data_IF_030936470262
#
_entry.id   IF_030936470262
#
_cell.length_a   1.000
_cell.length_b   1.000
_cell.length_c   1.000
_cell.angle_alpha   90.00
_cell.angle_beta   90.00
_cell.angle_gamma   90.00
#
_symmetry.space_group_name_H-M   'P 1'
#
loop_
_entity.id
_entity.type
_entity.pdbx_description
1 polymer ?
#
# COMPACT_ATOMS: atom_id res chain seq x y z
N UNK A 1 -10.02 21.40 2.33
CA UNK A 1 -8.29 21.14 2.37
C UNK A 1 -7.75 19.95 3.67
N UNK A 2 -8.28 20.64 4.18
CA UNK A 2 -7.90 19.35 5.90
C UNK A 2 -7.92 17.38 5.57
N UNK A 3 -9.22 17.66 4.80
CA UNK A 3 -9.30 16.00 4.78
C UNK A 3 -8.69 15.34 3.57
N UNK A 4 -7.90 16.20 1.94
CA UNK A 4 -7.30 15.33 1.21
C UNK A 4 -6.03 15.58 1.54
N UNK A 5 -5.33 16.87 2.34
CA UNK A 5 -3.98 16.65 2.94
C UNK A 5 -3.89 15.65 4.13
N UNK A 6 -4.85 15.04 4.59
CA UNK A 6 -4.91 13.98 5.69
C UNK A 6 -4.58 12.41 4.84
N UNK A 7 -5.59 12.64 3.74
CA UNK A 7 -5.32 11.25 3.17
C UNK A 7 -4.03 11.61 2.00
N UNK A 8 -3.39 12.82 1.64
CA UNK A 8 -2.30 12.64 0.88
C UNK A 8 -1.48 11.48 1.99
N UNK A 9 -1.23 12.41 3.34
CA UNK A 9 -0.05 12.00 4.33
C UNK A 9 -0.39 10.02 4.51
N UNK A 10 -1.50 10.17 4.74
CA UNK A 10 -1.90 8.69 4.77
C UNK A 10 -1.61 7.55 3.78
N UNK A 11 -1.28 7.99 2.32
CA UNK A 11 -0.96 7.32 1.21
C UNK A 11 0.39 7.36 1.25
N UNK A 12 1.28 8.67 1.56
CA UNK A 12 2.61 8.77 1.87
C UNK A 12 3.08 7.22 2.90
N UNK A 13 2.32 7.03 4.06
CA UNK A 13 2.65 6.35 5.09
C UNK A 13 2.55 5.04 4.51
N UNK A 14 1.68 4.73 3.51
CA UNK A 14 1.41 3.77 3.27
C UNK A 14 2.20 2.88 1.77
N UNK A 15 2.62 3.80 1.11
CA UNK A 15 3.61 3.78 -0.21
C UNK A 15 4.97 3.49 0.74
N UNK A 16 5.14 3.97 2.11
CA UNK A 16 6.63 3.75 2.66
C UNK A 16 6.47 2.45 3.96
N UNK A 17 5.25 1.81 3.85
CA UNK A 17 4.62 0.69 4.37
C UNK A 17 5.48 -0.84 3.31
N UNK A 18 4.48 -0.08 2.19
CA UNK A 18 4.87 -1.17 1.00
C UNK A 18 6.40 -0.93 0.85
N UNK A 19 7.13 -0.20 0.81
CA UNK A 19 8.27 -0.20 0.48
C UNK A 19 9.01 -1.35 1.35
N UNK A 20 9.00 -0.91 2.42
CA UNK A 20 9.46 -2.18 3.88
C UNK A 20 9.18 -3.26 3.61
N UNK A 21 7.37 -3.69 3.48
CA UNK A 21 7.22 -5.48 3.32
C UNK A 21 7.39 -5.66 2.16
N UNK A 22 8.25 -5.04 0.69
CA UNK A 22 8.14 -5.35 -0.60
C UNK A 22 9.81 -5.84 -0.11
N UNK A 23 10.62 -4.96 0.28
CA UNK A 23 11.96 -5.36 0.78
C UNK A 23 12.18 -6.54 1.78
N UNK A 24 11.25 -6.69 2.41
CA UNK A 24 11.71 -7.99 3.17
C UNK A 24 11.01 -9.14 2.17
N UNK A 25 10.11 -8.67 1.76
CA UNK A 25 9.77 -10.10 0.74
C UNK A 25 10.90 -10.53 -0.28
N UNK A 26 11.01 -9.46 -0.97
CA UNK A 26 12.21 -9.51 -2.16
C UNK A 26 13.14 -9.99 -1.26
N UNK A 27 13.78 -9.40 -0.97
CA UNK A 27 15.34 -9.95 0.28
C UNK A 27 15.11 -11.43 0.58
N UNK A 28 13.57 -11.79 1.50
CA UNK A 28 13.37 -13.27 1.78
C UNK A 28 13.06 -14.06 0.35
N UNK A 29 12.51 -13.98 -0.56
CA UNK A 29 12.40 -14.84 -1.16
C UNK A 29 14.13 -15.25 -1.99
N UNK A 30 15.14 -14.15 -2.16
CA UNK A 30 16.24 -14.45 -2.72
C UNK A 30 16.97 -14.98 -1.99
N UNK A 31 17.17 -14.99 -0.72
CA UNK A 31 17.82 -15.39 0.44
C UNK A 31 17.62 -17.11 0.24
N UNK A 32 15.93 -17.36 0.37
CA UNK A 32 15.59 -18.78 0.30
C UNK A 32 16.20 -19.04 -1.13
N UNK A 33 15.89 -18.60 -2.27
CA UNK A 33 16.45 -19.40 -3.82
C UNK A 33 17.51 -19.78 -4.09
N UNK A 34 18.57 -19.01 -2.92
CA UNK A 34 20.03 -19.61 -3.65
C UNK A 34 20.97 -19.98 -2.32
N UNK A 35 22.20 -20.15 -2.50
CA UNK A 35 23.07 -20.57 -1.21
C UNK A 35 24.14 -19.26 -1.35
N UNK A 36 24.08 -18.33 -2.20
CA UNK A 36 25.13 -17.13 -2.23
C UNK A 36 25.36 -16.21 -0.88
N UNK A 37 26.27 -15.41 -0.82
CA UNK A 37 26.31 -14.66 0.14
C UNK A 37 25.53 -13.24 0.49
N UNK A 38 24.84 -12.84 1.40
CA UNK A 38 24.23 -12.29 2.20
C UNK A 38 23.75 -10.45 1.73
N UNK A 39 24.98 -10.31 1.56
CA UNK A 39 24.80 -8.97 0.98
C UNK A 39 24.40 -7.94 -0.28
N UNK A 40 24.99 -8.97 -1.41
CA UNK A 40 24.74 -8.81 -2.53
C UNK A 40 22.71 -9.05 -2.98
N UNK A 41 22.35 -9.36 -1.92
CA UNK A 41 20.92 -10.02 -1.94
C UNK A 41 19.94 -8.76 -1.43
N UNK A 42 20.63 -8.17 -0.07
CA UNK A 42 19.78 -7.13 0.77
C UNK A 42 19.93 -5.75 -0.35
N UNK A 43 20.94 -5.64 -1.01
CA UNK A 43 21.13 -4.30 -2.00
C UNK A 43 19.91 -4.91 -2.98
N UNK A 44 19.94 -6.19 -3.86
CA UNK A 44 19.29 -6.18 -5.17
C UNK A 44 17.81 -6.40 -4.43
N UNK A 45 17.63 -6.85 -3.28
CA UNK A 45 16.08 -6.30 -2.62
C UNK A 45 15.53 -4.94 -2.86
N UNK A 46 16.51 -4.32 -2.35
CA UNK A 46 16.16 -3.11 -1.97
C UNK A 46 15.71 -2.06 -3.44
N UNK A 47 17.08 -2.34 -4.34
CA UNK A 47 16.73 -1.79 -5.50
C UNK A 47 15.00 -2.00 -5.96
N UNK A 48 14.52 -3.65 -5.96
CA UNK A 48 13.93 -4.33 -6.50
C UNK A 48 12.20 -3.36 -5.94
N UNK A 49 12.53 -3.06 -4.74
CA UNK A 49 11.36 -2.50 -3.83
C UNK A 49 11.57 -0.89 -3.62
N UNK A 50 12.48 -0.31 -3.88
CA UNK A 50 12.88 1.12 -4.44
C UNK A 50 12.25 1.66 -5.75
N UNK A 51 12.18 0.37 -6.44
CA UNK A 51 12.14 0.89 -8.08
C UNK A 51 10.56 0.51 -8.51
N UNK A 52 9.94 -0.49 -7.77
CA UNK A 52 8.64 -1.13 -7.93
C UNK A 52 8.00 0.24 -7.34
N UNK A 53 8.19 0.44 -6.05
CA UNK A 53 7.42 1.53 -5.31
C UNK A 53 7.43 2.92 -5.77
N UNK A 54 8.33 3.15 -6.61
CA UNK A 54 8.85 4.60 -6.97
C UNK A 54 7.46 4.72 -8.70
N UNK A 55 7.90 3.38 -9.12
CA UNK A 55 7.24 3.34 -9.99
C UNK A 55 5.45 3.74 -9.80
N UNK A 56 5.26 2.79 -8.72
CA UNK A 56 3.63 2.94 -8.41
C UNK A 56 3.49 4.58 -8.06
N UNK A 57 4.56 5.09 -6.93
CA UNK A 57 4.41 6.95 -6.65
C UNK A 57 4.08 7.48 -7.88
N UNK A 58 4.97 7.62 -8.99
CA UNK A 58 5.07 8.16 -10.44
C UNK A 58 3.40 7.90 -10.69
N UNK A 59 3.31 6.72 -11.09
CA UNK A 59 2.12 6.45 -11.92
C UNK A 59 0.87 6.30 -11.26
N UNK A 60 0.47 5.64 -10.08
CA UNK A 60 -0.37 5.29 -9.37
C UNK A 60 -1.20 6.36 -8.64
N UNK A 61 0.13 7.29 -8.04
CA UNK A 61 -0.40 8.17 -6.68
C UNK A 61 -1.51 9.52 -6.80
N UNK A 62 -1.65 9.95 -7.86
CA UNK A 62 -3.15 11.31 -8.34
C UNK A 62 -4.06 10.08 -8.40
N UNK A 63 -4.09 8.95 -9.60
CA UNK A 63 -5.12 7.81 -9.53
C UNK A 63 -5.78 7.87 -8.32
N UNK A 64 -4.70 7.18 -7.03
CA UNK A 64 -5.45 6.53 -6.00
C UNK A 64 -5.44 7.75 -4.84
N UNK A 65 -5.17 8.97 -4.92
CA UNK A 65 -5.60 10.16 -4.04
C UNK A 65 -7.11 10.19 -4.41
N UNK A 66 -7.53 10.42 -5.99
CA UNK A 66 -8.68 10.22 -6.22
C UNK A 66 -9.80 9.39 -5.95
N UNK A 67 -9.36 8.15 -6.38
CA UNK A 67 -10.17 6.76 -5.74
C UNK A 67 -10.45 7.06 -4.69
N UNK A 68 -9.06 7.18 -3.42
CA UNK A 68 -9.85 6.77 -2.18
C UNK A 68 -10.45 8.36 -1.66
N UNK A 69 -10.52 9.37 -2.01
CA UNK A 69 -11.19 10.44 -1.99
C UNK A 69 -12.82 9.83 -2.50
N UNK A 70 -13.04 9.62 -3.62
CA UNK A 70 -14.35 9.39 -3.99
C UNK A 70 -14.71 8.46 -3.28
N UNK A 71 -14.20 6.79 -3.56
CA UNK A 71 -14.14 5.63 -3.04
C UNK A 71 -14.81 5.71 -1.20
N UNK A 72 -14.08 6.64 -0.61
CA UNK A 72 -13.77 6.65 0.81
C UNK A 72 -15.15 7.26 1.60
N UNK A 73 -16.04 8.04 0.89
CA UNK A 73 -17.31 8.11 1.61
C UNK A 73 -18.42 7.66 1.14
N UNK A 74 -18.22 6.96 0.32
CA UNK A 74 -19.48 6.19 -0.31
C UNK A 74 -19.07 4.42 0.03
N UNK A 75 -18.72 4.28 0.95
CA UNK A 75 -18.35 2.77 1.16
C UNK A 75 -18.38 2.99 2.80
N UNK A 76 -19.22 2.05 3.79
CA UNK A 76 -19.50 2.55 4.81
C UNK A 76 -19.52 0.82 5.53
N UNK A 77 -18.10 0.73 5.70
CA UNK A 77 -17.76 -0.34 5.80
C UNK A 77 -17.37 0.25 7.64
N UNK A 78 -18.17 -1.22 8.49
CA UNK A 78 -17.91 -1.09 10.30
C UNK A 78 -16.42 -1.08 10.51
N UNK A 79 -15.83 -1.92 9.72
CA UNK A 79 -14.54 -2.28 10.40
C UNK A 79 -13.79 -1.47 9.18
N UNK A 80 -12.87 -0.49 9.99
CA UNK A 80 -11.98 0.85 8.78
C UNK A 80 -10.78 0.03 8.73
N UNK A 81 -10.07 -1.13 9.45
CA UNK A 81 -8.67 -1.43 8.77
C UNK A 81 -9.15 -2.23 7.95
N UNK A 82 -10.35 -3.52 7.36
CA UNK A 82 -10.81 -3.99 6.46
C UNK A 82 -11.24 -3.21 5.08
N UNK A 83 -11.55 -1.76 5.59
CA UNK A 83 -12.36 -0.88 4.65
C UNK A 83 -10.67 -0.57 4.04
N UNK A 84 -9.72 0.00 4.53
CA UNK A 84 -8.03 0.36 4.24
C UNK A 84 -7.88 -0.33 3.48
N UNK A 85 -7.77 -1.71 3.77
CA UNK A 85 -6.95 -3.06 2.80
C UNK A 85 -7.86 -3.08 1.79
N UNK A 86 -8.73 -3.16 1.68
CA UNK A 86 -9.55 -3.09 0.20
C UNK A 86 -9.75 -2.19 -0.17
N UNK A 87 -9.31 -0.97 -0.23
CA UNK A 87 -9.51 0.12 -0.78
C UNK A 87 -7.85 0.16 -1.51
N UNK A 88 -6.72 0.14 -0.73
CA UNK A 88 -5.60 0.36 -1.12
C UNK A 88 -5.12 -1.06 -2.16
N UNK A 89 -5.66 -2.19 -1.66
CA UNK A 89 -5.60 -3.42 -2.48
C UNK A 89 -6.56 -3.17 -3.99
N UNK A 90 -7.97 -3.30 -3.58
CA UNK A 90 -8.72 -2.69 -4.83
C UNK A 90 -8.58 -1.87 -5.87
N UNK A 91 -7.84 -0.46 -5.50
CA UNK A 91 -7.61 0.73 -6.37
C UNK A 91 -6.06 0.00 -6.51
N UNK A 92 -5.34 -0.63 -6.20
CA UNK A 92 -4.13 -1.06 -7.05
C UNK A 92 -3.96 -1.96 -8.45
N UNK A 93 -5.54 -2.76 -7.92
CA UNK A 93 -5.56 -4.01 -9.19
C UNK A 93 -6.60 -3.05 -9.75
N UNK A 94 -7.10 -2.30 -9.59
CA UNK A 94 -7.93 -1.55 -10.73
C UNK A 94 -7.37 -0.73 -11.64
N UNK A 95 -6.43 0.08 -10.89
CA UNK A 95 -5.28 1.46 -11.91
C UNK A 95 -4.69 0.17 -12.53
N UNK A 96 -4.27 -1.24 -12.05
CA UNK A 96 -3.18 -2.25 -12.64
C UNK A 96 -4.21 -2.79 -14.04
N UNK A 97 -4.99 -3.24 -13.55
CA UNK A 97 -6.15 -4.06 -15.05
C UNK A 97 -6.47 -2.60 -15.98
N UNK A 98 -6.49 -1.39 -15.52
CA UNK A 98 -6.67 -0.19 -16.51
C UNK A 98 -5.69 -0.34 -17.30
N UNK A 99 -4.65 0.08 -16.82
CA UNK A 99 -3.23 0.41 -17.36
C UNK A 99 -2.52 -0.32 -18.02
N UNK A 100 -2.90 -2.18 -17.78
CA UNK A 100 -2.82 -3.30 -18.84
C UNK A 100 -3.21 -3.33 -19.90
N UNK A 101 -4.38 -3.09 -19.56
CA UNK A 101 -5.67 -3.21 -20.89
C UNK A 101 -6.37 -2.16 -22.03
N UNK A 102 -5.85 -0.97 -21.15
CA UNK A 102 -6.26 0.32 -21.80
C UNK A 102 -4.80 0.90 -22.58
N UNK A 103 -4.07 1.14 -21.06
CA UNK A 103 -3.17 2.30 -21.60
C UNK A 103 -1.63 2.04 -22.24
N UNK A 104 -1.14 0.76 -21.90
CA UNK A 104 -0.58 0.32 -22.33
C UNK A 104 -0.62 -1.42 -22.67
N UNK A 105 -1.40 -2.05 -24.01
CA UNK A 105 -1.85 -3.33 -23.81
C UNK A 105 -1.17 -4.25 -23.63
N UNK A 106 0.40 -4.02 -24.34
CA UNK A 106 1.36 -5.27 -24.05
C UNK A 106 2.00 -5.52 -23.37
N UNK A 107 1.22 -4.82 -21.72
CA UNK A 107 1.55 -5.35 -20.31
C UNK A 107 0.72 -6.34 -19.67
N UNK A 108 -0.12 -6.70 -20.11
CA UNK A 108 -1.48 -7.63 -19.80
C UNK A 108 -0.09 -8.90 -18.75
N UNK A 109 0.56 -9.56 -19.43
CA UNK A 109 1.51 -10.31 -19.02
C UNK A 109 1.83 -10.13 -18.06
N UNK A 110 2.43 -9.11 -17.40
CA UNK A 110 2.74 -8.66 -15.97
C UNK A 110 1.52 -8.77 -14.87
N UNK A 111 -0.11 -8.88 -15.40
CA UNK A 111 -0.42 -9.25 -14.33
C UNK A 111 -1.10 -10.93 -13.99
N UNK A 112 0.03 -11.90 -15.02
CA UNK A 112 -0.32 -12.66 -14.76
C UNK A 112 1.71 -13.22 -13.65
N UNK A 113 2.18 -12.28 -14.00
CA UNK A 113 3.69 -12.47 -12.98
C UNK A 113 3.30 -12.88 -11.34
N UNK A 114 4.41 -13.87 -11.17
CA UNK A 114 3.83 -13.68 -9.46
C UNK A 114 4.38 -12.71 -8.27
N UNK A 115 5.31 -11.52 -9.04
CA UNK A 115 5.59 -10.10 -8.50
C UNK A 115 4.07 -9.63 -8.19
N UNK A 116 3.14 -9.55 -9.01
CA UNK A 116 2.14 -8.80 -8.89
C UNK A 116 1.37 -9.44 -7.93
N UNK A 117 1.27 -10.62 -7.95
CA UNK A 117 0.72 -11.09 -6.63
C UNK A 117 1.60 -10.87 -5.40
N UNK A 118 2.88 -10.66 -5.30
CA UNK A 118 3.63 -9.90 -4.05
C UNK A 118 3.10 -8.62 -3.65
N UNK A 119 3.14 -7.89 -4.73
CA UNK A 119 2.77 -6.29 -4.76
C UNK A 119 1.42 -6.08 -4.65
N UNK A 120 0.35 -6.88 -4.74
CA UNK A 120 -1.10 -6.99 -4.46
C UNK A 120 -1.24 -6.95 -2.61
N UNK A 121 -0.19 -8.63 -2.52
CA UNK A 121 -0.63 -8.45 -1.37
C UNK A 121 0.44 -7.80 -0.29
N UNK A 122 1.72 -7.10 -0.57
CA UNK A 122 2.17 -6.02 0.54
C UNK A 122 1.25 -4.74 0.24
N UNK A 123 0.55 -4.36 -0.40
CA UNK A 123 -0.68 -3.25 -1.03
C UNK A 123 -1.81 -3.25 0.02
N UNK A 124 -2.44 -4.49 0.28
CA UNK A 124 -3.37 -4.99 1.57
C UNK A 124 -3.07 -5.33 2.73
N UNK A 125 -1.53 -5.58 2.93
CA UNK A 125 -0.92 -5.35 4.13
C UNK A 125 -0.63 -4.19 5.08
N UNK A 126 0.14 -3.27 3.77
CA UNK A 126 0.16 -2.33 4.54
C UNK A 126 -0.59 -1.12 5.74
N UNK A 127 -2.03 -1.58 5.30
CA UNK A 127 -2.78 -0.65 6.48
C UNK A 127 -2.32 -1.26 7.59
N UNK A 128 -2.66 -2.78 7.91
CA UNK A 128 -2.52 -3.32 8.88
C UNK A 128 -1.21 -3.06 9.83
N UNK A 129 -0.05 -3.07 9.01
CA UNK A 129 1.00 -2.65 9.77
C UNK A 129 1.11 -1.23 9.97
N UNK A 130 0.70 0.06 9.07
CA UNK A 130 0.07 1.18 9.62
C UNK A 130 -1.05 1.09 10.80
N UNK A 131 -1.47 0.53 10.89
CA UNK A 131 -2.71 0.70 12.08
C UNK A 131 -1.95 0.31 13.38
N UNK A 132 -0.51 -0.42 13.43
CA UNK A 132 -0.39 -0.38 14.48
C UNK A 132 0.66 1.15 15.53
N UNK A 133 0.57 1.18 14.49
CA UNK A 133 1.58 3.15 14.48
C UNK A 133 0.31 3.86 15.42
N UNK A 134 0.17 4.08 16.50
CA UNK A 134 -0.67 5.18 16.97
C UNK A 134 -1.57 6.10 16.47
N UNK A 135 -0.66 6.89 15.38
CA UNK A 135 -0.50 8.17 14.90
C UNK A 135 -1.76 8.19 13.49
N UNK A 136 -0.81 6.84 12.86
CA UNK A 136 -2.00 6.14 11.28
C UNK A 136 -3.20 5.83 11.57
N UNK A 137 -3.24 4.67 12.83
CA UNK A 137 -4.68 4.39 13.11
C UNK A 137 -5.74 5.44 13.45
N UNK A 138 -5.00 6.78 14.22
CA UNK A 138 -5.94 8.00 14.32
C UNK A 138 -6.26 8.55 13.21
N UNK A 139 -5.23 8.83 11.97
CA UNK A 139 -5.75 9.08 10.81
C UNK A 139 -6.79 7.95 9.47
N UNK A 140 -6.67 6.74 9.98
CA UNK A 140 -7.70 6.06 9.41
C UNK A 140 -9.08 5.67 10.10
N UNK A 141 -9.18 5.97 11.36
CA UNK A 141 -10.54 6.43 12.31
C UNK A 141 -10.79 7.68 12.52
N UNK A 142 -11.15 8.82 11.77
CA UNK A 142 -11.23 10.17 12.38
C UNK A 142 -11.78 10.19 13.42
N UNK A 143 -13.44 9.10 13.99
CA UNK A 143 -13.97 9.07 15.04
C UNK A 143 -13.49 8.60 16.47
N UNK A 144 -12.34 8.36 16.45
CA UNK A 144 -12.11 7.89 17.78
C UNK A 144 -11.25 8.53 18.36
N UNK A 145 -10.63 10.10 18.29
CA UNK A 145 -10.31 10.46 18.89
C UNK A 145 -10.92 11.64 20.05
N UNK A 146 -12.34 11.31 20.41
CA UNK A 146 -13.57 11.70 21.26
C UNK A 146 -13.39 10.77 22.64
N UNK A 147 -12.83 9.11 22.76
CA UNK A 147 -13.47 8.15 23.56
C UNK A 147 -12.01 7.98 24.51
N UNK A 148 -11.13 8.82 24.40
CA UNK A 148 -9.61 7.97 25.20
C UNK A 148 -9.14 9.34 25.95
N UNK A 149 -9.95 10.30 26.53
CA UNK A 149 -9.43 10.87 27.30
C UNK A 149 -10.45 11.34 28.38
N UNK A 150 -11.64 10.48 28.71
CA UNK A 150 -12.19 10.77 30.20
C UNK A 150 -11.00 10.43 31.32
N UNK A 151 -10.81 11.43 31.98
CA UNK A 151 -9.88 11.09 33.30
C UNK A 151 -10.53 10.27 34.23
N UNK A 152 -10.37 9.60 35.00
CA UNK A 152 -11.25 8.28 35.89
C UNK A 152 -11.42 9.13 36.76
N UNK A 153 -12.94 9.40 37.06
CA UNK A 153 -13.18 10.34 38.32
C UNK A 153 -13.39 9.16 39.33
#
# INVERSE_FOLDING_TARGET
>A
MKKALHLVILLLFLYTAETLISFLLFTGQRVLATSSFPFYKLEAGMDDAIFYTTARLIFYFIIQIALFYWLGDKWKLKNNLLKWMLLNAGTYIVISVLYSFILLPYTQELLLDPLFAILTFTTAISPAVLYWIPYCRRLMTPGSAGHRFQPAH
#
